data_IF_619786145668
#
_entry.id   IF_619786145668
#
_cell.length_a   1.000
_cell.length_b   1.000
_cell.length_c   1.000
_cell.angle_alpha   90.00
_cell.angle_beta   90.00
_cell.angle_gamma   90.00
#
_symmetry.space_group_name_H-M   'P 1'
#
loop_
_entity.id
_entity.type
_entity.pdbx_description
1 polymer ?
#
# COMPACT_ATOMS: atom_id res chain seq x y z
N UNK A 1 19.72 -24.63 -22.04
CA UNK A 1 19.36 -25.93 -20.25
C UNK A 1 19.40 -24.82 -19.55
N UNK A 2 18.04 -24.73 -19.55
CA UNK A 2 16.82 -24.14 -18.68
C UNK A 2 17.50 -24.26 -17.23
N UNK A 3 18.04 -23.40 -16.63
CA UNK A 3 18.54 -23.56 -15.12
C UNK A 3 17.13 -23.50 -14.38
N UNK A 4 16.55 -24.57 -13.94
CA UNK A 4 15.48 -24.79 -12.80
C UNK A 4 15.58 -24.02 -11.55
N UNK A 5 17.24 -23.70 -11.49
CA UNK A 5 17.08 -22.47 -9.94
C UNK A 5 16.62 -21.12 -10.08
N UNK A 6 16.94 -20.51 -11.18
CA UNK A 6 17.04 -18.75 -11.68
C UNK A 6 15.30 -19.12 -11.81
N UNK A 7 14.78 -19.63 -12.48
CA UNK A 7 13.02 -19.90 -12.59
C UNK A 7 12.76 -19.94 -11.08
N UNK A 8 13.39 -20.31 -10.05
CA UNK A 8 12.79 -20.65 -8.54
C UNK A 8 13.13 -19.61 -7.86
N UNK A 9 14.08 -18.23 -8.16
CA UNK A 9 14.52 -17.47 -7.44
C UNK A 9 13.84 -16.18 -7.64
N UNK A 10 13.20 -16.12 -9.39
CA UNK A 10 12.77 -15.10 -9.22
C UNK A 10 11.20 -15.13 -9.10
N UNK A 11 10.19 -16.43 -8.95
CA UNK A 11 9.10 -17.01 -8.75
C UNK A 11 8.75 -16.69 -7.10
N UNK A 12 10.27 -17.08 -6.46
CA UNK A 12 9.85 -16.68 -4.67
C UNK A 12 10.15 -14.85 -4.57
N UNK A 13 10.91 -14.04 -5.50
CA UNK A 13 10.77 -13.01 -5.24
C UNK A 13 9.49 -12.38 -5.70
N UNK A 14 8.94 -12.70 -7.26
CA UNK A 14 7.69 -12.19 -7.34
C UNK A 14 6.32 -12.73 -6.02
N UNK A 15 6.80 -14.07 -5.28
CA UNK A 15 5.59 -14.55 -4.57
C UNK A 15 6.07 -13.13 -3.22
N UNK A 16 6.95 -13.36 -2.82
CA UNK A 16 7.49 -12.19 -1.58
C UNK A 16 6.70 -10.80 -2.02
N UNK A 17 7.01 -10.17 -2.94
CA UNK A 17 7.06 -9.04 -3.41
C UNK A 17 5.15 -9.04 -3.32
N UNK A 18 4.61 -10.16 -3.93
CA UNK A 18 3.07 -10.16 -3.83
C UNK A 18 2.54 -10.54 -2.57
N UNK A 19 3.14 -10.94 -1.88
CA UNK A 19 2.76 -11.32 -0.18
C UNK A 19 3.32 -9.57 0.71
N UNK A 20 3.72 -9.44 0.69
CA UNK A 20 4.44 -8.02 1.43
C UNK A 20 3.51 -6.87 1.14
N UNK A 21 3.08 -6.83 -0.23
CA UNK A 21 2.13 -5.69 -0.70
C UNK A 21 0.49 -5.97 -0.47
N UNK A 22 0.54 -7.47 -0.06
CA UNK A 22 -0.67 -7.93 0.12
C UNK A 22 -1.13 -7.66 1.80
N UNK A 23 -0.19 -7.49 2.61
CA UNK A 23 0.28 -7.31 4.23
C UNK A 23 0.12 -5.34 4.49
N UNK A 24 0.67 -5.38 3.72
CA UNK A 24 0.56 -3.64 3.85
C UNK A 24 -0.27 -3.11 3.38
N UNK A 25 -1.18 -3.93 2.17
CA UNK A 25 -2.57 -3.21 1.94
C UNK A 25 -3.79 -3.30 3.32
N UNK A 26 -3.45 -4.44 3.70
CA UNK A 26 -4.39 -4.97 4.84
C UNK A 26 -3.90 -4.21 6.37
N UNK A 27 -3.29 -3.97 6.56
CA UNK A 27 -2.27 -3.45 7.62
C UNK A 27 -2.89 -1.71 7.32
N UNK A 28 -2.44 -0.73 5.92
CA UNK A 28 -3.58 0.41 5.80
C UNK A 28 -4.98 0.10 6.28
N UNK A 29 -5.82 -0.78 5.38
CA UNK A 29 -6.71 -1.17 6.22
C UNK A 29 -7.26 -0.99 7.22
N UNK A 30 -6.36 -1.50 8.32
CA UNK A 30 -6.91 -1.59 9.67
C UNK A 30 -7.32 -0.30 10.16
N UNK A 31 -7.22 0.91 10.06
CA UNK A 31 -7.01 1.95 10.16
C UNK A 31 -7.88 2.61 9.69
N UNK A 32 -8.83 3.65 10.19
CA UNK A 32 -9.49 4.85 9.62
C UNK A 32 -9.06 5.62 9.00
N UNK A 33 -8.87 5.95 7.67
CA UNK A 33 -8.53 6.92 7.38
C UNK A 33 -9.37 8.03 6.47
N UNK A 34 -9.50 9.46 7.03
CA UNK A 34 -10.17 10.70 6.16
C UNK A 34 -9.00 11.02 5.42
N UNK A 35 -7.62 10.58 5.26
CA UNK A 35 -6.35 11.45 4.03
C UNK A 35 -6.90 10.95 2.56
N UNK A 36 -7.61 11.97 1.77
CA UNK A 36 -6.93 11.04 0.38
C UNK A 36 -6.06 10.84 -0.33
N UNK A 37 -4.85 11.26 0.24
CA UNK A 37 -3.21 10.21 -0.03
C UNK A 37 -3.16 9.09 0.58
N UNK A 38 -4.15 8.44 1.43
CA UNK A 38 -3.18 7.41 1.74
C UNK A 38 -4.79 6.39 1.37
N UNK A 39 -5.52 7.24 0.43
CA UNK A 39 -7.21 6.54 -0.19
C UNK A 39 -5.99 6.40 -1.49
N UNK A 40 -5.39 7.13 -2.13
CA UNK A 40 -4.65 6.93 -2.90
C UNK A 40 -3.25 6.34 -3.19
N UNK A 41 -3.20 5.99 -2.05
CA UNK A 41 -1.93 4.40 -2.18
C UNK A 41 -2.75 3.69 -1.65
N UNK A 42 -3.73 3.62 -1.12
CA UNK A 42 -4.19 2.39 -0.83
C UNK A 42 -5.01 1.66 -2.32
N UNK A 43 -5.52 2.45 -3.40
CA UNK A 43 -5.61 2.33 -4.82
C UNK A 43 -4.53 1.89 -5.86
N UNK A 44 -3.19 2.54 -5.28
CA UNK A 44 -2.05 2.40 -6.04
C UNK A 44 -1.15 0.61 -5.51
N UNK A 45 -1.30 0.32 -4.22
CA UNK A 45 -1.27 -0.58 -3.88
C UNK A 45 -2.11 -1.51 -4.23
N UNK A 46 -3.57 -1.61 -4.20
CA UNK A 46 -4.62 -2.79 -5.17
C UNK A 46 -3.72 -2.70 -6.45
N UNK A 47 -3.59 -1.96 -7.15
CA UNK A 47 -3.14 -2.14 -8.98
C UNK A 47 -1.58 -2.84 -8.36
N UNK A 48 -1.12 -2.38 -7.82
CA UNK A 48 0.71 -2.94 -7.79
C UNK A 48 -0.11 -4.39 -7.37
N UNK A 49 -0.89 -4.90 -6.29
CA UNK A 49 -0.95 -6.09 -5.99
C UNK A 49 -1.86 -6.94 -7.33
N UNK A 50 -2.33 -6.16 -8.11
CA UNK A 50 -3.04 -7.34 -9.46
C UNK A 50 -1.91 -7.53 -10.38
N UNK A 51 -0.93 -6.67 -10.77
CA UNK A 51 0.04 -6.64 -11.15
C UNK A 51 1.37 -7.95 -10.62
N UNK A 52 1.07 -7.78 -9.14
CA UNK A 52 2.23 -8.69 -8.93
C UNK A 52 1.78 -10.19 -9.07
N UNK A 53 0.56 -10.14 -8.72
CA UNK A 53 -0.69 -11.61 -8.91
C UNK A 53 -0.39 -12.41 -10.16
N UNK A 54 -0.41 -11.43 -11.33
CA UNK A 54 -0.46 -11.75 -12.59
C UNK A 54 0.89 -12.31 -13.09
N UNK A 55 1.74 -11.33 -12.86
CA UNK A 55 3.07 -11.69 -12.80
C UNK A 55 3.44 -13.19 -11.97
N UNK A 56 2.91 -13.20 -10.86
CA UNK A 56 3.83 -14.37 -10.26
C UNK A 56 3.25 -15.74 -10.60
N UNK A 57 1.69 -15.59 -11.31
CA UNK A 57 1.35 -16.80 -12.09
C UNK A 57 1.58 -16.83 -13.65
N UNK A 58 2.10 -16.16 -14.05
CA UNK A 58 2.88 -16.52 -15.50
C UNK A 58 4.25 -16.66 -15.39
N UNK A 59 5.26 -16.11 -14.24
CA UNK A 59 6.43 -16.80 -13.74
C UNK A 59 6.25 -18.25 -13.62
N UNK A 60 5.09 -18.69 -12.89
CA UNK A 60 5.08 -19.86 -12.10
C UNK A 60 4.30 -20.77 -13.38
N UNK A 61 3.87 -20.11 -14.66
CA UNK A 61 3.24 -21.03 -15.75
C UNK A 61 4.26 -21.11 -17.17
N UNK A 62 5.20 -20.41 -17.01
CA UNK A 62 6.15 -20.03 -18.30
C UNK A 62 7.14 -20.46 -17.71
N UNK A 63 7.88 -21.42 -18.98
CA UNK A 63 9.29 -22.06 -18.49
C UNK A 63 10.19 -21.38 -19.31
N UNK A 64 9.73 -20.71 -20.82
CA UNK A 64 10.18 -19.97 -21.86
C UNK A 64 10.50 -18.66 -22.02
N UNK A 65 9.88 -18.08 -21.28
CA UNK A 65 10.67 -16.70 -20.87
C UNK A 65 11.70 -16.55 -19.76
N UNK A 66 12.71 -15.93 -20.16
CA UNK A 66 13.72 -15.52 -19.34
C UNK A 66 13.25 -13.67 -18.66
N UNK A 67 13.00 -13.56 -17.02
CA UNK A 67 12.51 -13.10 -16.64
C UNK A 67 13.46 -12.31 -15.77
N UNK A 68 14.83 -13.02 -15.88
CA UNK A 68 15.62 -13.04 -14.46
C UNK A 68 16.10 -11.34 -14.46
N UNK A 69 16.08 -10.50 -15.23
CA UNK A 69 15.80 -9.41 -15.02
C UNK A 69 15.14 -8.01 -14.19
N UNK A 70 14.06 -9.03 -13.66
CA UNK A 70 13.17 -8.51 -12.56
C UNK A 70 13.45 -9.23 -11.25
N UNK A 71 13.81 -10.54 -11.00
CA UNK A 71 14.59 -10.97 -9.62
C UNK A 71 15.10 -9.56 -8.23
N UNK A 72 16.26 -8.70 -8.73
CA UNK A 72 16.47 -7.81 -8.59
C UNK A 72 14.89 -6.68 -7.71
N UNK A 73 14.49 -6.25 -8.71
CA UNK A 73 13.22 -5.13 -8.79
C UNK A 73 12.26 -5.83 -8.05
N UNK A 74 12.19 -6.87 -8.03
CA UNK A 74 11.06 -7.58 -6.97
C UNK A 74 11.39 -7.61 -5.63
N UNK A 75 12.48 -8.57 -5.53
CA UNK A 75 12.88 -8.19 -4.29
C UNK A 75 13.12 -7.21 -3.64
N UNK A 76 13.34 -6.20 -3.81
CA UNK A 76 13.02 -4.58 -3.45
C UNK A 76 11.78 -4.34 -3.30
N UNK A 77 10.88 -4.36 -4.28
CA UNK A 77 9.50 -4.15 -4.36
C UNK A 77 8.87 -4.94 -2.86
N UNK A 78 9.03 -5.77 -2.61
CA UNK A 78 8.90 -6.64 -1.41
C UNK A 78 9.46 -6.10 -0.02
N UNK A 79 10.63 -5.68 0.03
CA UNK A 79 11.53 -5.34 0.75
C UNK A 79 11.02 -3.78 1.43
N UNK A 80 10.59 -3.02 0.05
CA UNK A 80 9.89 -1.68 0.45
C UNK A 80 8.79 -1.65 0.96
N UNK A 81 7.60 -2.75 0.80
CA UNK A 81 6.71 -2.98 1.22
C UNK A 81 6.38 -3.13 2.67
N UNK A 82 7.62 -4.31 3.18
CA UNK A 82 7.49 -4.58 4.18
C UNK A 82 8.13 -3.12 5.55
N UNK A 83 9.08 -2.34 4.96
CA UNK A 83 9.53 -1.45 5.31
C UNK A 83 8.58 -0.32 5.84
N UNK A 84 7.21 -0.22 4.95
CA UNK A 84 6.30 0.58 5.01
C UNK A 84 5.52 -0.27 6.32
N UNK A 85 5.44 -1.13 6.37
CA UNK A 85 4.71 -1.78 7.15
C UNK A 85 5.13 -1.66 8.41
N UNK A 86 6.16 -1.77 8.75
CA UNK A 86 7.14 -1.73 9.70
C UNK A 86 6.90 -0.48 9.88
N UNK A 87 7.02 0.71 9.32
CA UNK A 87 7.13 2.35 9.80
C UNK A 87 6.00 2.89 10.10
N UNK A 88 4.76 1.72 9.72
CA UNK A 88 3.28 2.01 10.31
C UNK A 88 3.06 1.61 11.66
N UNK A 89 3.72 0.31 11.59
CA UNK A 89 3.51 -0.76 13.04
C UNK A 89 4.17 0.03 14.26
N UNK A 90 5.41 0.42 13.55
CA UNK A 90 5.94 1.35 15.02
C UNK A 90 5.50 2.35 15.13
N UNK A 91 4.63 3.08 14.77
CA UNK A 91 4.67 4.73 15.07
C UNK A 91 2.95 4.26 16.03
N UNK A 92 1.92 3.24 15.57
CA UNK A 92 0.86 2.71 16.07
C UNK A 92 1.33 2.04 17.40
N UNK A 93 2.60 1.06 17.77
CA UNK A 93 2.56 0.43 19.13
C UNK A 93 2.99 1.76 19.95
N UNK A 94 3.25 2.76 20.11
CA UNK A 94 4.20 3.59 20.88
C UNK A 94 3.12 4.71 21.45
N UNK A 95 2.05 4.20 21.49
CA UNK A 95 0.52 5.52 21.78
C UNK A 95 -1.01 4.53 21.88
N UNK A 96 -0.81 3.90 23.22
CA UNK A 96 -1.81 3.81 23.15
C UNK A 96 -3.56 3.96 22.71
N UNK A 97 -3.46 4.86 21.58
CA UNK A 97 -4.45 5.33 20.83
C UNK A 97 -3.63 5.55 19.22
N UNK A 98 -4.29 4.34 18.62
CA UNK A 98 -3.03 3.82 16.92
C UNK A 98 -3.52 5.12 15.88
N UNK A 99 -4.54 5.48 16.18
CA UNK A 99 -5.42 6.11 14.91
C UNK A 99 -4.78 7.77 14.59
N UNK A 100 -4.30 8.15 15.82
CA UNK A 100 -3.95 9.83 15.94
C UNK A 100 -2.50 9.25 15.53
N UNK A 101 -2.07 8.80 15.50
CA UNK A 101 -0.93 8.76 15.06
C UNK A 101 0.12 8.70 13.76
N UNK A 102 -0.58 7.27 13.17
CA UNK A 102 -0.56 7.17 12.15
C UNK A 102 -1.00 8.34 10.80
N UNK A 103 -1.81 8.73 11.66
CA UNK A 103 -2.81 10.25 10.79
C UNK A 103 -1.01 11.14 10.52
N UNK A 104 -0.80 11.28 11.88
CA UNK A 104 0.38 12.67 12.06
C UNK A 104 1.71 12.37 11.54
N UNK A 105 1.78 10.78 11.43
CA UNK A 105 2.96 10.15 10.52
C UNK A 105 2.96 10.01 9.24
N UNK A 106 1.69 10.01 8.32
CA UNK A 106 1.19 10.11 7.65
C UNK A 106 1.02 11.48 7.17
N UNK A 107 0.74 11.89 7.62
CA UNK A 107 0.73 13.93 6.94
C UNK A 107 2.51 13.98 7.43
N UNK A 108 3.40 13.79 7.83
CA UNK A 108 4.78 14.14 7.74
C UNK A 108 5.32 13.75 7.02
N UNK A 109 4.94 12.24 6.06
CA UNK A 109 5.56 11.24 5.07
C UNK A 109 4.93 12.08 3.82
N UNK A 110 3.34 12.17 4.03
CA UNK A 110 2.55 12.51 2.41
C UNK A 110 1.91 13.73 2.06
N UNK A 111 2.01 14.01 3.14
CA UNK A 111 1.41 16.00 2.88
C UNK A 111 2.20 16.87 3.49
N UNK A 112 2.66 18.13 2.41
CA UNK A 112 2.26 19.25 2.49
C UNK A 112 0.67 19.45 2.56
N UNK A 113 0.18 20.44 3.50
CA UNK A 113 -1.06 20.85 4.20
C UNK A 113 -1.86 19.95 2.64
N UNK A 114 -3.19 20.15 3.58
CA UNK A 114 -5.10 19.58 3.11
C UNK A 114 -5.04 18.24 2.92
N UNK A 115 -5.54 17.20 3.86
CA UNK A 115 -6.68 15.93 4.07
C UNK A 115 -7.42 16.22 5.07
N UNK A 116 -8.81 16.24 4.00
CA UNK A 116 -10.52 15.83 4.53
C UNK A 116 -10.78 15.24 3.63
N UNK A 117 -10.46 14.09 3.56
CA UNK A 117 -11.99 13.49 2.62
C UNK A 117 -12.59 12.83 3.63
N UNK A 118 -13.90 13.98 3.38
CA UNK A 118 -15.32 13.57 4.24
C UNK A 118 -16.20 12.46 3.37
N UNK A 119 -16.61 11.27 4.52
CA UNK A 119 -16.95 10.25 3.72
C UNK A 119 -18.33 11.20 4.52
N UNK A 120 -19.45 11.58 2.92
CA UNK A 120 -20.67 11.97 3.21
C UNK A 120 -21.46 12.25 4.24
N UNK A 121 -21.41 13.90 4.57
CA UNK A 121 -22.38 14.30 6.07
C UNK A 121 -22.31 15.86 5.34
N UNK A 122 -23.57 16.47 5.28
CA UNK A 122 -24.01 18.16 5.53
C UNK A 122 -23.65 19.18 4.95
N UNK A 123 -24.31 18.99 3.72
CA UNK A 123 -24.30 20.31 2.94
C UNK A 123 -25.67 21.52 3.73
N UNK A 124 -24.58 22.45 4.34
CA UNK A 124 -25.49 23.50 5.63
C UNK A 124 -26.67 24.07 4.66
N UNK A 125 -27.90 24.45 5.60
CA UNK A 125 -27.24 26.00 6.43
C UNK A 125 -28.41 26.21 7.20
N UNK A 126 -27.37 26.48 8.35
CA UNK A 126 -28.37 27.16 9.61
C UNK A 126 -27.70 28.25 9.69
N UNK A 127 -28.24 29.25 9.38
CA UNK A 127 -28.68 30.27 10.09
C UNK A 127 -28.39 32.06 9.41
N UNK A 128 -29.84 32.47 9.99
CA UNK A 128 -29.75 34.24 10.15
C UNK A 128 -29.84 34.88 8.92
N UNK A 129 -31.06 35.76 9.01
CA UNK A 129 -31.31 36.94 9.08
C UNK A 129 -32.56 37.50 8.83
N UNK A 130 -33.43 38.02 9.66
CA UNK A 130 -34.91 39.55 8.95
C UNK A 130 -34.81 40.50 8.65
N UNK A 131 -34.98 41.02 7.12
CA UNK A 131 -34.90 42.30 6.81
C UNK A 131 -35.07 42.04 5.71
N UNK A 132 -36.13 43.01 4.82
CA UNK A 132 -37.22 43.80 4.70
C UNK A 132 -37.84 43.25 4.44
#
# INVERSE_FOLDING_TARGET
MADIGVASGLLASATFAFQSCGTLYETIQTFQFHSKRVCELKEELQALRGVLGSLTETVGATTDVELSSLDLPLLRCGNSCNGFEEEIMECSSRSGDSQTTFRDWAKLRYMGDDIECSEGGIAGVHDTAWAS
#
